data_IF_640944786501
#
_entry.id   IF_640944786501
#
_cell.length_a   1.000
_cell.length_b   1.000
_cell.length_c   1.000
_cell.angle_alpha   90.00
_cell.angle_beta   90.00
_cell.angle_gamma   90.00
#
_symmetry.space_group_name_H-M   'P 1'
#
loop_
_entity.id
_entity.type
_entity.pdbx_description
1 polymer ?
#
# COMPACT_ATOMS: atom_id res chain seq x y z
N UNK A 1 24.07 -52.42 -0.53
CA UNK A 1 22.44 -52.23 0.25
C UNK A 1 21.71 -52.09 -0.50
N UNK A 2 21.22 -53.35 -0.60
CA UNK A 2 19.61 -53.48 -1.17
C UNK A 2 18.57 -52.66 -0.85
N UNK A 3 18.12 -52.07 -1.46
CA UNK A 3 17.01 -51.00 -1.09
C UNK A 3 15.81 -51.91 -1.50
N UNK A 4 14.95 -51.96 -0.27
CA UNK A 4 14.13 -52.86 -0.09
C UNK A 4 12.95 -52.36 -0.88
N UNK A 5 12.28 -53.26 -1.86
CA UNK A 5 11.23 -52.94 -3.23
C UNK A 5 9.99 -51.85 -2.05
N UNK A 6 9.78 -52.62 -1.19
CA UNK A 6 8.87 -51.79 -0.25
C UNK A 6 8.90 -50.21 0.27
N UNK A 7 10.40 -50.43 0.70
CA UNK A 7 10.09 -48.83 0.93
C UNK A 7 10.48 -47.63 -0.19
N UNK A 8 10.96 -48.23 -1.13
CA UNK A 8 11.00 -47.01 -2.20
C UNK A 8 9.44 -47.40 -2.77
N UNK A 9 8.50 -47.91 -2.70
CA UNK A 9 7.23 -47.80 -2.78
C UNK A 9 6.42 -46.71 -1.89
N UNK A 10 6.66 -47.09 -0.49
CA UNK A 10 6.49 -45.93 0.14
C UNK A 10 6.88 -44.42 0.37
N UNK A 11 8.42 -43.94 -0.25
CA UNK A 11 8.55 -43.23 -0.25
C UNK A 11 7.95 -42.41 -1.75
N UNK A 12 7.94 -43.13 -2.64
CA UNK A 12 7.41 -42.74 -3.93
C UNK A 12 5.81 -42.18 -3.55
N UNK A 13 4.98 -42.95 -2.55
CA UNK A 13 3.76 -42.75 -2.43
C UNK A 13 3.81 -41.65 -1.50
N UNK A 14 4.38 -40.95 -0.43
CA UNK A 14 4.51 -39.96 0.42
C UNK A 14 5.24 -38.72 -0.44
N UNK A 15 5.50 -38.46 -1.64
CA UNK A 15 6.51 -38.06 -2.70
C UNK A 15 4.59 -37.35 -3.20
N UNK A 16 4.52 -38.02 -3.58
CA UNK A 16 2.48 -37.77 -4.77
C UNK A 16 1.65 -37.36 -3.31
N UNK A 17 1.91 -38.15 -2.36
CA UNK A 17 0.60 -37.45 -1.08
C UNK A 17 1.23 -35.76 -1.00
N UNK A 18 2.59 -35.74 -0.73
CA UNK A 18 3.25 -34.70 -0.09
C UNK A 18 3.23 -33.36 -1.26
N UNK A 19 3.23 -33.85 -2.61
CA UNK A 19 3.22 -32.95 -4.10
C UNK A 19 1.54 -32.50 -3.75
N UNK A 20 0.35 -33.53 -3.31
CA UNK A 20 -1.21 -33.06 -3.39
C UNK A 20 -1.01 -31.77 -2.05
N UNK A 21 -0.58 -31.77 -0.95
CA UNK A 21 -0.94 -30.88 -0.25
C UNK A 21 -0.52 -29.81 -0.55
N UNK A 22 0.32 -28.91 -1.22
CA UNK A 22 1.16 -27.77 -1.47
C UNK A 22 0.17 -27.26 -2.82
N UNK A 23 -0.82 -26.51 -2.68
CA UNK A 23 -1.63 -25.54 -3.82
C UNK A 23 -0.50 -24.68 -3.87
N UNK A 24 0.07 -24.50 -5.40
CA UNK A 24 0.97 -23.52 -5.78
C UNK A 24 0.26 -22.73 -6.19
N UNK A 25 -0.16 -21.48 -5.54
CA UNK A 25 -0.67 -19.98 -5.13
C UNK A 25 0.48 -18.97 -5.83
N UNK A 26 0.16 -18.30 -6.79
CA UNK A 26 0.86 -17.25 -7.46
C UNK A 26 0.05 -16.30 -6.84
N UNK A 27 0.39 -15.04 -6.50
CA UNK A 27 0.62 -13.96 -5.95
C UNK A 27 0.53 -13.24 -6.48
N UNK A 28 -0.67 -12.25 -7.49
CA UNK A 28 -0.31 -11.04 -8.43
C UNK A 28 -0.81 -9.78 -7.68
N UNK A 29 0.22 -8.69 -7.54
CA UNK A 29 -0.28 -7.45 -6.49
C UNK A 29 -0.16 -6.85 -8.00
N UNK A 30 -1.50 -6.03 -7.93
CA UNK A 30 -1.91 -5.14 -8.92
C UNK A 30 -2.21 -3.79 -7.99
N UNK A 31 -1.29 -2.63 -8.26
CA UNK A 31 -1.23 -1.42 -7.49
C UNK A 31 -1.64 -0.23 -8.44
N UNK A 32 -2.85 0.52 -7.24
CA UNK A 32 -3.48 1.61 -8.28
C UNK A 32 -3.23 2.62 -7.09
N UNK A 33 -3.25 3.82 -7.93
CA UNK A 33 -2.99 5.20 -7.01
C UNK A 33 -4.50 5.97 -7.58
N UNK A 34 -5.44 6.35 -6.51
CA UNK A 34 -6.32 6.66 -6.51
C UNK A 34 -6.23 8.18 -6.11
N UNK A 35 -6.52 8.84 -6.81
CA UNK A 35 -6.46 10.15 -6.48
C UNK A 35 -8.14 10.30 -5.79
N UNK A 36 -8.05 10.81 -4.54
CA UNK A 36 -9.02 11.18 -3.73
C UNK A 36 -9.64 12.64 -4.01
N UNK A 37 -10.95 13.30 -3.31
CA UNK A 37 -11.36 14.28 -3.68
C UNK A 37 -10.29 15.63 -2.81
N UNK A 38 -10.13 16.51 -3.84
CA UNK A 38 -9.09 17.58 -3.13
C UNK A 38 -10.10 18.35 -1.87
N UNK A 39 -9.59 18.56 -1.02
CA UNK A 39 -10.11 19.40 -0.45
C UNK A 39 -9.08 20.55 -0.34
N UNK A 40 -10.03 21.95 -0.18
CA UNK A 40 -10.15 23.22 -0.36
C UNK A 40 -10.48 23.97 0.76
N UNK A 41 -9.71 24.79 1.61
CA UNK A 41 -9.89 25.42 3.08
C UNK A 41 -8.85 26.74 3.41
N UNK A 42 -9.23 27.75 4.15
CA UNK A 42 -8.86 28.51 4.20
C UNK A 42 -8.85 28.31 5.89
N UNK A 43 -7.42 29.05 6.04
CA UNK A 43 -6.92 28.73 7.30
C UNK A 43 -7.50 30.47 8.78
N UNK A 44 -8.32 30.21 9.56
CA UNK A 44 -8.34 31.65 10.31
C UNK A 44 -7.27 31.53 11.14
N UNK A 45 -6.96 33.37 11.08
CA UNK A 45 -5.97 33.87 11.68
C UNK A 45 -5.86 33.60 13.21
N UNK A 46 -6.76 33.16 13.52
CA UNK A 46 -7.04 32.84 15.55
C UNK A 46 -6.30 31.86 15.47
N UNK A 47 -6.40 31.00 15.04
CA UNK A 47 -5.45 29.63 14.58
C UNK A 47 -4.06 29.75 15.18
N UNK A 48 -3.30 30.74 14.94
CA UNK A 48 -1.90 30.82 14.91
C UNK A 48 -1.33 30.84 16.36
N UNK A 49 -0.81 29.47 16.34
CA UNK A 49 -0.37 29.53 17.89
C UNK A 49 1.41 30.46 17.82
N UNK A 50 2.01 31.42 18.41
CA UNK A 50 3.06 32.31 18.14
C UNK A 50 3.96 31.17 18.84
N UNK A 51 5.19 30.54 18.50
CA UNK A 51 6.43 30.18 18.25
C UNK A 51 7.36 30.69 18.66
N UNK A 52 7.95 31.66 18.39
CA UNK A 52 9.09 32.36 18.37
C UNK A 52 8.76 34.27 18.30
N UNK A 53 9.30 34.94 18.76
CA UNK A 53 9.63 36.28 18.67
C UNK A 53 11.09 36.66 18.64
N UNK A 54 11.59 36.98 17.32
CA UNK A 54 12.80 37.58 17.27
C UNK A 54 12.89 39.27 16.95
N UNK A 55 13.52 39.85 18.11
CA UNK A 55 13.72 41.44 17.69
C UNK A 55 14.81 41.52 16.64
N UNK A 56 14.63 42.34 15.56
CA UNK A 56 16.02 42.58 14.63
C UNK A 56 17.12 43.42 15.40
N UNK A 57 18.45 43.29 14.92
CA UNK A 57 19.24 43.60 15.28
C UNK A 57 19.78 44.87 14.58
N UNK A 58 19.42 46.18 15.14
CA UNK A 58 19.55 47.18 13.91
C UNK A 58 20.44 48.30 14.52
N UNK A 59 21.11 48.90 14.05
CA UNK A 59 22.47 49.72 14.26
C UNK A 59 21.99 51.18 13.39
N UNK A 60 21.78 52.01 13.89
CA UNK A 60 21.38 53.58 13.06
C UNK A 60 22.55 54.38 13.57
N UNK A 61 22.93 55.30 12.13
CA UNK A 61 23.57 56.71 12.65
C UNK A 61 23.03 57.41 12.57
N UNK A 62 22.97 58.52 13.32
CA UNK A 62 21.83 59.55 13.72
C UNK A 62 22.72 60.80 12.43
N UNK A 63 21.91 61.07 12.18
CA UNK A 63 22.24 62.42 10.74
C UNK A 63 21.34 63.60 10.91
N UNK A 64 21.56 64.31 11.93
CA UNK A 64 21.10 65.49 11.13
C UNK A 64 19.65 66.00 11.03
N UNK A 65 18.33 65.97 11.62
CA UNK A 65 17.57 66.79 12.05
C UNK A 65 16.69 67.30 10.32
N UNK A 66 15.35 66.56 10.17
CA UNK A 66 14.44 67.65 9.71
C UNK A 66 12.80 67.12 10.14
N UNK A 67 12.42 68.45 11.03
CA UNK A 67 11.45 68.31 12.21
C UNK A 67 9.99 67.89 10.85
N UNK A 68 9.12 66.89 11.06
CA UNK A 68 7.65 67.24 10.92
C UNK A 68 7.23 66.93 12.10
N UNK A 69 6.21 67.78 12.47
CA UNK A 69 4.79 67.38 13.56
C UNK A 69 3.96 66.71 12.97
N UNK A 70 3.33 65.43 13.41
CA UNK A 70 2.71 64.69 13.39
C UNK A 70 2.06 64.59 15.33
N UNK A 71 1.01 64.34 15.66
CA UNK A 71 0.72 64.40 17.00
C UNK A 71 1.64 62.78 17.41
N UNK A 72 1.90 62.69 18.71
CA UNK A 72 2.96 61.42 18.89
C UNK A 72 2.14 60.23 19.23
N UNK A 73 2.10 59.73 18.09
CA UNK A 73 1.67 58.26 17.76
C UNK A 73 3.61 57.59 18.25
N UNK A 74 3.37 56.42 19.07
CA UNK A 74 5.22 56.28 19.46
C UNK A 74 5.83 56.04 17.97
N UNK A 75 6.24 56.46 17.24
CA UNK A 75 6.85 56.21 16.38
C UNK A 75 7.61 55.28 16.69
N UNK A 76 8.54 55.11 17.53
CA UNK A 76 9.84 53.91 17.86
C UNK A 76 9.05 52.51 17.96
N UNK A 77 7.96 52.69 18.84
CA UNK A 77 6.97 51.27 19.15
C UNK A 77 6.57 50.75 18.25
N UNK A 78 6.32 51.60 17.13
CA UNK A 78 5.42 51.19 15.52
C UNK A 78 6.66 50.20 15.30
N UNK A 79 7.74 51.19 14.52
CA UNK A 79 8.67 50.90 14.17
C UNK A 79 9.32 49.21 14.46
N UNK A 80 9.85 49.18 15.82
CA UNK A 80 9.58 48.18 16.71
C UNK A 80 8.81 47.02 16.22
N UNK A 81 7.65 46.85 16.57
CA UNK A 81 6.50 46.40 16.02
C UNK A 81 6.30 45.83 14.85
N UNK A 82 6.68 46.44 13.78
CA UNK A 82 6.88 46.40 12.25
C UNK A 82 7.67 45.36 11.79
N UNK A 83 9.75 46.11 12.68
CA UNK A 83 10.16 44.88 12.07
C UNK A 83 10.58 43.76 13.03
N UNK A 84 9.63 43.31 13.58
CA UNK A 84 9.44 41.75 14.55
C UNK A 84 9.26 41.30 13.46
N UNK A 85 10.40 39.66 13.80
CA UNK A 85 10.06 38.38 13.22
C UNK A 85 9.11 37.68 14.08
N UNK A 86 8.00 37.32 13.65
CA UNK A 86 7.27 36.17 14.77
C UNK A 86 7.01 34.55 13.98
N UNK A 87 7.26 34.05 14.14
CA UNK A 87 7.49 32.41 13.66
C UNK A 87 5.72 32.03 14.47
N UNK A 88 5.03 31.13 13.85
CA UNK A 88 3.88 30.76 14.18
C UNK A 88 3.58 29.20 13.95
N UNK A 89 2.52 28.34 14.60
CA UNK A 89 2.64 27.03 14.21
C UNK A 89 0.85 27.17 14.21
N UNK A 90 0.09 26.20 12.59
CA UNK A 90 -0.88 26.23 12.59
C UNK A 90 -0.85 24.75 12.28
N UNK A 91 -2.11 24.30 13.03
CA UNK A 91 -2.44 23.36 12.15
C UNK A 91 -3.76 23.06 11.16
N UNK A 92 -3.04 22.71 10.07
CA UNK A 92 -4.41 22.67 8.65
C UNK A 92 -5.49 21.85 8.79
N UNK A 93 -5.41 20.48 9.17
CA UNK A 93 -6.28 19.36 9.33
C UNK A 93 -5.09 18.43 10.43
N UNK A 94 -6.02 17.67 11.16
CA UNK A 94 -5.17 16.89 12.11
C UNK A 94 -6.52 15.53 11.91
N UNK A 95 -6.65 14.26 10.62
CA UNK A 95 -8.11 13.43 10.65
C UNK A 95 -6.89 12.05 10.36
N UNK A 96 -7.50 10.99 10.68
CA UNK A 96 -6.82 9.84 10.58
C UNK A 96 -7.05 8.98 9.05
N UNK A 97 -8.02 10.01 8.21
CA UNK A 97 -8.12 9.11 6.68
C UNK A 97 -7.17 10.28 6.35
N UNK A 98 -6.90 11.50 6.42
CA UNK A 98 -5.85 12.48 5.31
C UNK A 98 -5.09 12.55 5.99
N UNK A 99 -4.24 12.37 7.12
CA UNK A 99 -2.94 12.64 7.96
C UNK A 99 -3.06 13.72 8.36
N UNK A 100 -1.99 14.29 8.69
CA UNK A 100 -1.40 15.45 9.67
C UNK A 100 -0.90 16.82 8.74
N UNK A 101 -1.59 17.95 8.11
CA UNK A 101 -0.58 19.04 7.92
C UNK A 101 -0.39 19.87 8.80
N UNK A 102 0.77 20.30 9.34
CA UNK A 102 1.50 21.16 10.02
C UNK A 102 1.86 21.99 9.03
N UNK A 103 1.31 23.78 9.32
CA UNK A 103 2.34 24.68 8.64
C UNK A 103 2.93 25.80 9.62
N UNK A 104 4.39 25.87 9.44
CA UNK A 104 5.13 26.63 10.04
C UNK A 104 5.20 28.45 9.47
N UNK A 105 4.28 29.33 9.41
CA UNK A 105 4.63 30.82 8.38
C UNK A 105 5.55 31.41 9.56
N UNK A 106 6.27 32.40 9.14
CA UNK A 106 6.67 33.31 9.28
C UNK A 106 6.75 34.72 8.64
N UNK A 107 6.13 35.81 9.95
CA UNK A 107 5.94 36.81 9.56
C UNK A 107 7.19 38.01 9.91
N UNK A 108 7.20 38.81 8.90
CA UNK A 108 8.10 40.20 9.39
C UNK A 108 7.54 40.99 8.60
N UNK A 109 7.97 42.28 9.01
CA UNK A 109 7.64 43.50 8.34
C UNK A 109 5.77 43.42 8.36
N UNK A 110 4.72 43.26 9.30
CA UNK A 110 4.02 42.93 8.97
C UNK A 110 3.11 42.48 8.19
N UNK A 111 3.87 41.30 7.27
CA UNK A 111 3.33 40.55 5.91
C UNK A 111 3.17 39.21 6.42
N UNK A 112 1.78 38.86 6.88
CA UNK A 112 1.51 37.79 6.11
C UNK A 112 0.07 37.90 6.34
N UNK A 113 -0.78 37.78 4.99
CA UNK A 113 -2.46 37.95 4.83
C UNK A 113 -3.26 37.17 4.84
N UNK A 114 -2.74 35.68 4.35
CA UNK A 114 -3.49 34.66 4.12
C UNK A 114 -2.41 33.59 3.76
N UNK A 115 -3.52 32.22 4.43
CA UNK A 115 -2.37 31.13 4.20
C UNK A 115 -3.59 29.84 3.83
N UNK A 116 -4.06 29.82 2.23
CA UNK A 116 -4.49 29.20 1.72
C UNK A 116 -3.93 27.37 1.31
N UNK A 117 -4.62 26.59 1.71
CA UNK A 117 -3.64 25.36 1.19
C UNK A 117 -4.82 24.74 0.54
N UNK A 118 -4.11 23.75 -0.38
CA UNK A 118 -5.19 22.67 -1.68
C UNK A 118 -4.01 21.20 -1.05
N UNK A 119 -5.06 20.10 -0.74
CA UNK A 119 -4.54 18.92 -0.58
C UNK A 119 -5.25 17.84 -1.13
N UNK A 120 -4.61 17.46 -2.19
CA UNK A 120 -4.89 16.16 -2.37
C UNK A 120 -4.81 14.60 -2.45
N UNK A 121 -5.04 13.93 -1.51
CA UNK A 121 -5.03 12.68 -0.83
C UNK A 121 -4.91 11.93 -2.16
N UNK A 122 -3.49 10.74 -2.31
CA UNK A 122 -3.38 10.03 -2.78
C UNK A 122 -3.27 8.60 -2.56
N UNK A 123 -4.38 7.43 -2.41
CA UNK A 123 -4.52 6.38 -1.71
C UNK A 123 -4.14 5.75 -2.28
N UNK A 124 -3.30 4.31 -1.70
CA UNK A 124 -2.62 3.21 -2.63
C UNK A 124 -3.53 2.08 -2.33
N UNK A 125 -4.06 1.63 -2.95
CA UNK A 125 -5.22 0.12 -3.41
C UNK A 125 -3.84 -0.92 -3.70
N UNK A 126 -4.02 -1.44 -2.91
CA UNK A 126 -3.53 -2.74 -3.50
C UNK A 126 -4.38 -4.26 -3.49
N UNK A 127 -4.78 -4.39 -4.58
CA UNK A 127 -5.42 -5.64 -5.09
C UNK A 127 -4.58 -7.37 -4.60
N UNK A 128 -5.07 -7.61 -4.42
CA UNK A 128 -4.25 -9.13 -4.44
C UNK A 128 -4.63 -10.40 -4.58
N UNK A 129 -4.39 -10.42 -5.88
CA UNK A 129 -5.02 -11.72 -6.61
C UNK A 129 -4.64 -13.16 -6.33
N UNK A 130 -5.29 -13.95 -5.39
CA UNK A 130 -4.45 -15.17 -4.97
C UNK A 130 -5.11 -16.48 -6.43
N UNK A 131 -4.26 -17.05 -7.45
CA UNK A 131 -4.82 -17.61 -8.41
C UNK A 131 -3.73 -19.10 -8.32
N UNK A 132 -5.01 -19.88 -7.87
CA UNK A 132 -4.53 -21.54 -7.60
C UNK A 132 -4.01 -21.58 -9.31
N UNK A 133 -2.90 -21.52 -9.61
CA UNK A 133 -2.34 -22.27 -10.99
C UNK A 133 -2.02 -23.93 -11.10
N UNK A 134 -1.44 -24.46 -9.90
CA UNK A 134 -1.67 -25.97 -10.16
C UNK A 134 -2.72 -26.66 -9.17
N UNK A 135 -3.40 -27.70 -9.58
CA UNK A 135 -4.45 -28.23 -8.92
C UNK A 135 -4.17 -29.98 -9.25
N UNK A 136 -3.41 -30.24 -8.11
CA UNK A 136 -3.44 -31.65 -8.00
C UNK A 136 -4.94 -32.16 -7.87
N UNK A 137 -5.25 -33.61 -8.41
CA UNK A 137 -6.64 -34.52 -8.46
C UNK A 137 -6.37 -35.89 -8.33
N UNK A 138 -7.17 -36.47 -7.73
CA UNK A 138 -7.19 -37.98 -7.46
C UNK A 138 -7.94 -38.35 -8.10
N UNK A 139 -8.09 -39.54 -9.19
CA UNK A 139 -9.37 -40.17 -9.90
C UNK A 139 -9.68 -41.68 -9.61
N UNK A 140 -11.08 -41.83 -9.91
CA UNK A 140 -11.44 -43.85 -9.98
C UNK A 140 -12.25 -43.76 -10.46
N UNK A 141 -12.04 -44.56 -11.51
CA UNK A 141 -13.21 -44.63 -12.59
C UNK A 141 -13.58 -45.99 -12.50
N UNK A 142 -15.00 -46.68 -12.82
CA UNK A 142 -15.42 -47.85 -12.87
C UNK A 142 -16.45 -47.94 -14.66
N UNK A 143 -15.89 -49.06 -15.36
CA UNK A 143 -16.46 -49.11 -16.45
C UNK A 143 -17.30 -49.92 -16.35
N UNK A 144 -18.79 -50.31 -17.41
CA UNK A 144 -19.17 -50.83 -17.59
C UNK A 144 -18.91 -52.50 -18.23
N UNK A 145 -17.71 -52.47 -18.49
CA UNK A 145 -17.14 -53.54 -18.98
C UNK A 145 -16.27 -54.32 -17.70
N UNK A 146 -16.37 -53.91 -16.63
CA UNK A 146 -16.26 -54.28 -15.53
C UNK A 146 -14.52 -54.04 -14.88
N UNK A 147 -13.89 -52.77 -15.94
CA UNK A 147 -12.70 -52.29 -15.83
C UNK A 147 -12.92 -51.18 -14.60
N UNK A 148 -11.36 -51.39 -13.64
CA UNK A 148 -11.42 -50.04 -12.57
C UNK A 148 -10.53 -49.85 -12.78
N UNK A 149 -10.16 -48.62 -13.13
CA UNK A 149 -9.58 -47.38 -13.12
C UNK A 149 -8.86 -46.61 -11.79
N UNK A 150 -7.56 -46.14 -11.53
CA UNK A 150 -7.10 -45.43 -10.37
C UNK A 150 -6.19 -44.57 -10.75
N UNK A 151 -6.05 -43.42 -10.91
CA UNK A 151 -5.63 -42.77 -11.31
C UNK A 151 -5.03 -40.99 -10.37
N UNK A 152 -4.33 -40.32 -11.20
CA UNK A 152 -4.17 -39.37 -10.50
C UNK A 152 -3.69 -38.09 -11.27
N UNK A 153 -3.68 -36.36 -11.67
CA UNK A 153 -3.65 -35.83 -12.55
C UNK A 153 -3.15 -34.53 -12.09
N UNK A 154 -2.95 -33.91 -12.51
CA UNK A 154 -2.48 -31.99 -12.26
C UNK A 154 -3.18 -31.36 -13.46
N UNK A 155 -4.67 -30.59 -12.90
CA UNK A 155 -4.55 -29.57 -13.38
C UNK A 155 -3.34 -27.85 -13.52
N UNK A 156 -2.70 -27.55 -14.39
CA UNK A 156 -2.62 -26.60 -14.80
C UNK A 156 -3.85 -24.90 -15.37
N UNK A 157 -4.14 -24.10 -14.61
CA UNK A 157 -5.19 -23.63 -14.77
C UNK A 157 -6.74 -24.36 -15.11
N UNK A 158 -7.16 -24.17 -16.30
CA UNK A 158 -8.30 -25.28 -17.12
C UNK A 158 -8.12 -26.27 -17.49
N UNK A 159 -6.68 -26.55 -17.84
CA UNK A 159 -6.31 -28.30 -18.63
C UNK A 159 -5.51 -28.72 -17.64
N UNK A 160 -6.11 -29.83 -17.86
CA UNK A 160 -5.85 -31.41 -16.73
C UNK A 160 -4.97 -32.08 -17.40
N UNK A 161 -3.98 -32.73 -17.01
CA UNK A 161 -2.97 -34.14 -17.32
C UNK A 161 -3.37 -35.31 -16.42
N UNK A 162 -4.10 -36.57 -16.48
CA UNK A 162 -4.33 -37.54 -15.82
C UNK A 162 -3.88 -38.57 -16.77
N UNK A 163 -3.10 -39.95 -15.63
CA UNK A 163 -2.65 -41.03 -15.75
C UNK A 163 -3.37 -41.88 -14.93
N UNK A 164 -3.66 -43.03 -15.38
CA UNK A 164 -4.61 -43.45 -14.64
C UNK A 164 -4.12 -44.90 -14.78
N UNK A 165 -4.27 -45.90 -14.24
CA UNK A 165 -4.30 -47.42 -14.06
C UNK A 165 -5.21 -47.95 -14.52
N UNK A 166 -5.74 -48.82 -15.08
CA UNK A 166 -6.70 -49.75 -15.32
C UNK A 166 -6.44 -51.16 -15.72
N UNK A 167 -7.63 -51.72 -14.71
CA UNK A 167 -7.58 -53.53 -14.57
C UNK A 167 -8.14 -53.86 -14.28
N UNK A 168 -8.60 -54.96 -15.28
CA UNK A 168 -10.10 -56.03 -14.56
C UNK A 168 -9.26 -57.43 -14.25
N UNK A 169 -8.48 -56.92 -13.45
CA UNK A 169 -7.40 -58.38 -12.61
C UNK A 169 -7.12 -59.11 -13.96
N UNK A 170 -7.30 -59.36 -14.91
CA UNK A 170 -6.96 -60.21 -15.94
C UNK A 170 -5.80 -59.38 -16.53
N UNK A 171 -6.59 -58.30 -17.25
CA UNK A 171 -5.89 -57.49 -18.16
C UNK A 171 -5.03 -56.31 -17.25
N UNK A 172 -4.53 -55.87 -17.58
CA UNK A 172 -3.08 -54.26 -17.13
C UNK A 172 -3.56 -53.42 -18.21
N UNK A 173 -3.63 -52.67 -17.74
CA UNK A 173 -3.27 -50.75 -18.71
C UNK A 173 -2.98 -49.85 -18.09
N UNK A 174 -2.62 -49.09 -18.82
CA UNK A 174 -2.57 -47.60 -18.43
C UNK A 174 -2.52 -46.44 -19.41
N UNK A 175 -4.18 -45.64 -18.92
CA UNK A 175 -4.91 -44.50 -19.89
C UNK A 175 -4.02 -43.31 -19.68
N UNK A 176 -4.59 -42.41 -20.67
CA UNK A 176 -3.76 -40.77 -20.68
C UNK A 176 -5.09 -39.69 -20.96
N UNK A 177 -5.43 -39.32 -19.80
CA UNK A 177 -6.24 -38.18 -20.31
C UNK A 177 -6.34 -37.08 -20.44
N UNK A 178 -6.74 -36.39 -21.31
CA UNK A 178 -6.78 -35.04 -21.08
C UNK A 178 -8.38 -34.51 -20.34
N UNK A 179 -8.46 -33.79 -19.38
CA UNK A 179 -9.05 -32.67 -19.06
C UNK A 179 -9.37 -31.42 -19.07
N UNK A 180 -10.35 -30.94 -19.05
CA UNK A 180 -11.18 -29.15 -19.18
C UNK A 180 -11.98 -29.34 -18.49
N UNK A 181 -11.28 -28.61 -17.77
CA UNK A 181 -12.14 -27.73 -16.47
C UNK A 181 -13.06 -26.83 -16.59
N UNK A 182 -14.14 -26.37 -17.04
CA UNK A 182 -15.38 -25.56 -17.40
C UNK A 182 -16.12 -24.74 -16.29
#
# INVERSE_FOLDING_TARGET
MKLNKYLVLIILLALVIGFFIGPTIKTDKDVKYVKGETVTASIDTSKFELLKEEKPNIQYRDTGSIKYRYAPVDTAAIIADYELKRSYKVIAFDDKAKGKLELFPVIQYNKLAGLDYNFTPIQKEISIQKKQIWMPYASMSYSTLNYIGIGGGIFYHDIGLELRYVTDFNKKGVDIGLKYKF
#
